data_IF_857981950646
#
_entry.id   IF_857981950646
#
_cell.length_a   1.000
_cell.length_b   1.000
_cell.length_c   1.000
_cell.angle_alpha   90.00
_cell.angle_beta   90.00
_cell.angle_gamma   90.00
#
_symmetry.space_group_name_H-M   'P 1'
#
loop_
_entity.id
_entity.type
_entity.pdbx_description
1 polymer ?
#
# COMPACT_ATOMS: atom_id res chain seq x y z
N UNK A 1 -13.89 8.63 -21.46
CA UNK A 1 -15.10 8.46 -22.08
C UNK A 1 -15.58 9.71 -20.86
N UNK A 2 -15.97 10.90 -21.96
CA UNK A 2 -16.92 11.79 -20.79
C UNK A 2 -18.11 11.10 -20.73
N UNK A 3 -18.57 11.95 -19.59
CA UNK A 3 -19.75 12.37 -18.54
C UNK A 3 -20.94 12.75 -19.28
N UNK A 4 -21.49 11.88 -20.03
CA UNK A 4 -22.86 12.01 -21.25
C UNK A 4 -24.23 12.33 -20.34
N UNK A 5 -24.43 11.62 -19.49
CA UNK A 5 -25.65 11.53 -18.79
C UNK A 5 -25.49 12.03 -16.81
N UNK A 6 -26.88 12.52 -17.08
CA UNK A 6 -27.11 13.13 -15.39
C UNK A 6 -28.63 12.44 -14.54
N UNK A 7 -28.00 12.13 -14.07
CA UNK A 7 -28.65 11.42 -12.54
C UNK A 7 -29.28 12.52 -11.70
N UNK A 8 -30.47 13.12 -11.27
CA UNK A 8 -31.33 13.80 -9.97
C UNK A 8 -31.60 12.74 -9.03
N UNK A 9 -30.91 13.22 -7.91
CA UNK A 9 -31.50 12.33 -6.73
C UNK A 9 -31.71 13.12 -6.13
N UNK A 10 -33.43 12.83 -5.45
CA UNK A 10 -33.97 13.76 -4.21
C UNK A 10 -33.52 12.89 -2.89
N UNK A 11 -32.83 13.67 -1.64
CA UNK A 11 -32.33 13.51 -0.24
C UNK A 11 -33.02 14.50 0.85
N UNK A 12 -32.75 14.08 1.71
CA UNK A 12 -32.96 14.65 2.89
C UNK A 12 -31.62 15.98 3.13
N UNK A 13 -31.61 17.07 3.21
CA UNK A 13 -30.87 18.00 3.36
C UNK A 13 -29.59 17.82 4.25
N UNK A 14 -29.81 17.74 5.49
CA UNK A 14 -28.65 16.75 6.39
C UNK A 14 -28.10 15.36 5.86
N UNK A 15 -28.58 14.62 5.30
CA UNK A 15 -27.84 13.85 4.60
C UNK A 15 -26.60 14.18 3.43
N UNK A 16 -27.48 14.99 2.54
CA UNK A 16 -26.57 15.81 1.47
C UNK A 16 -25.03 16.42 2.14
N UNK A 17 -25.65 16.92 3.64
CA UNK A 17 -24.74 17.97 4.08
C UNK A 17 -23.52 16.67 4.91
N UNK A 18 -24.14 15.33 5.48
CA UNK A 18 -22.59 14.31 5.83
C UNK A 18 -22.52 13.52 4.90
N UNK A 19 -22.42 13.52 3.66
CA UNK A 19 -22.28 13.03 2.39
C UNK A 19 -21.10 14.14 1.88
N UNK A 20 -21.27 15.10 1.74
CA UNK A 20 -20.10 16.62 1.94
C UNK A 20 -18.60 16.14 2.56
N UNK A 21 -19.12 16.03 3.88
CA UNK A 21 -18.47 16.18 5.14
C UNK A 21 -17.34 14.72 4.67
N UNK A 22 -17.89 13.59 4.62
CA UNK A 22 -17.37 12.06 4.36
C UNK A 22 -16.70 12.80 2.99
N UNK A 23 -17.30 12.86 2.13
CA UNK A 23 -16.32 13.69 0.68
C UNK A 23 -15.27 14.44 1.17
N UNK A 24 -15.25 15.70 1.58
CA UNK A 24 -13.94 16.21 2.06
C UNK A 24 -13.37 15.77 2.81
N UNK A 25 -13.27 14.39 4.17
CA UNK A 25 -12.46 13.81 4.68
C UNK A 25 -11.84 13.24 3.64
N UNK A 26 -12.46 12.28 2.72
CA UNK A 26 -11.74 11.22 2.04
C UNK A 26 -11.74 12.28 0.44
N UNK A 27 -11.41 12.89 0.56
CA UNK A 27 -10.89 13.57 -0.79
C UNK A 27 -11.82 13.29 -2.08
N UNK A 28 -12.30 12.38 -1.88
CA UNK A 28 -13.52 12.29 -2.94
C UNK A 28 -14.88 13.07 -3.38
N UNK A 29 -15.25 13.61 -4.59
CA UNK A 29 -15.65 13.91 -5.72
C UNK A 29 -17.69 12.56 -4.97
N UNK A 30 -18.55 14.20 -4.59
CA UNK A 30 -19.95 13.59 -4.22
C UNK A 30 -20.14 12.48 -5.62
N UNK A 31 -19.69 12.48 -6.80
CA UNK A 31 -20.14 11.75 -7.81
C UNK A 31 -19.73 10.20 -7.62
N UNK A 32 -18.20 10.87 -7.40
CA UNK A 32 -18.03 9.08 -7.11
C UNK A 32 -17.60 8.40 -5.77
N UNK A 33 -18.37 9.17 -5.04
CA UNK A 33 -18.47 8.31 -3.52
C UNK A 33 -20.31 7.70 -4.19
N UNK A 34 -20.99 8.30 -4.67
CA UNK A 34 -22.28 7.46 -5.01
C UNK A 34 -21.60 6.27 -6.27
N UNK A 35 -21.21 6.69 -7.31
CA UNK A 35 -21.23 5.58 -8.41
C UNK A 35 -19.93 4.56 -7.91
N UNK A 36 -18.99 4.40 -7.17
CA UNK A 36 -18.34 3.69 -6.36
C UNK A 36 -19.04 3.10 -5.18
N UNK A 37 -20.12 3.25 -5.01
CA UNK A 37 -20.79 2.98 -3.83
C UNK A 37 -22.02 1.52 -4.60
N UNK A 38 -22.36 2.51 -5.54
CA UNK A 38 -23.54 1.66 -6.50
C UNK A 38 -22.55 0.35 -7.00
N UNK A 39 -21.42 0.53 -7.63
CA UNK A 39 -20.59 -0.19 -8.64
C UNK A 39 -19.74 -1.57 -7.69
N UNK A 40 -19.82 -1.14 -6.05
CA UNK A 40 -19.11 -1.73 -5.11
C UNK A 40 -17.21 -1.66 -4.92
N UNK A 41 -17.02 -0.40 -5.69
CA UNK A 41 -15.73 0.01 -6.49
C UNK A 41 -15.18 0.60 -5.25
N UNK A 42 -13.68 0.00 -5.02
CA UNK A 42 -12.77 0.67 -3.69
C UNK A 42 -12.85 2.26 -4.27
N UNK A 43 -12.48 2.96 -3.18
CA UNK A 43 -12.51 4.48 -3.45
C UNK A 43 -11.16 5.03 -3.97
N UNK A 44 -11.41 6.08 -4.48
CA UNK A 44 -10.20 6.32 -5.02
C UNK A 44 -8.64 7.08 -3.74
N UNK A 45 -9.43 6.98 -3.02
CA UNK A 45 -8.64 7.89 -1.87
C UNK A 45 -8.23 6.63 -1.03
N UNK A 46 -8.35 5.26 -0.84
CA UNK A 46 -8.29 4.04 -0.35
C UNK A 46 -6.88 3.60 -1.58
N UNK A 47 -7.32 3.88 -2.80
CA UNK A 47 -6.57 3.40 -3.59
C UNK A 47 -4.87 4.04 -3.98
N UNK A 48 -5.15 5.11 -3.58
CA UNK A 48 -4.00 6.04 -3.18
C UNK A 48 -3.24 6.13 -1.81
N UNK A 49 -4.21 5.32 -0.36
CA UNK A 49 -3.35 5.22 0.63
C UNK A 49 -2.55 4.02 0.34
N UNK A 50 -3.28 2.63 -0.43
CA UNK A 50 -2.23 1.91 -0.57
C UNK A 50 -1.30 1.81 -1.02
N UNK A 51 -1.71 2.59 -2.08
CA UNK A 51 -0.31 2.88 -3.45
C UNK A 51 0.90 3.67 -2.31
N UNK A 52 -0.01 4.63 -1.51
CA UNK A 52 1.39 4.79 -0.63
C UNK A 52 2.04 4.29 0.41
N UNK A 53 1.61 3.32 0.78
CA UNK A 53 2.09 2.40 1.90
C UNK A 53 2.76 1.73 1.18
N UNK A 54 2.87 0.54 -0.21
CA UNK A 54 3.41 -0.05 -1.21
C UNK A 54 4.73 0.66 -1.37
N UNK A 55 4.93 2.18 -2.06
CA UNK A 55 5.92 2.80 -1.99
C UNK A 55 7.02 2.95 -0.40
N UNK A 56 6.19 3.03 0.16
CA UNK A 56 6.78 3.50 1.31
C UNK A 56 7.85 1.97 2.00
N UNK A 57 7.23 1.14 1.38
CA UNK A 57 7.65 -0.06 1.67
C UNK A 57 8.74 -0.72 0.90
N UNK A 58 8.88 -0.30 -0.54
CA UNK A 58 9.94 -0.22 -1.29
C UNK A 58 10.83 0.53 -1.31
N UNK A 59 10.86 1.46 -0.35
CA UNK A 59 12.24 2.25 0.30
C UNK A 59 13.00 1.94 1.37
N UNK A 60 12.28 1.26 2.29
CA UNK A 60 12.35 0.56 2.93
C UNK A 60 13.57 -0.95 2.74
N UNK A 61 12.83 -1.65 1.74
CA UNK A 61 13.77 -2.70 1.40
C UNK A 61 15.07 -2.80 0.65
N UNK A 62 15.11 -1.24 -0.21
CA UNK A 62 16.60 -0.48 -0.97
C UNK A 62 17.17 -0.28 -0.10
N UNK A 63 16.43 0.36 1.32
CA UNK A 63 17.63 0.03 2.42
C UNK A 63 18.31 -1.19 2.96
N UNK A 64 17.48 -2.04 3.20
CA UNK A 64 17.75 -3.42 3.55
C UNK A 64 18.59 -4.10 2.28
N UNK A 65 18.25 -3.74 1.09
CA UNK A 65 20.01 -3.71 0.39
C UNK A 65 20.56 -3.57 0.50
N UNK A 66 20.87 -2.23 0.61
CA UNK A 66 22.01 -1.82 0.67
C UNK A 66 22.78 -1.91 1.45
N UNK A 67 22.46 -2.49 3.19
CA UNK A 67 22.56 -2.45 4.01
C UNK A 67 23.47 -4.21 3.64
N UNK A 68 22.76 -4.89 3.13
CA UNK A 68 23.18 -6.41 2.64
C UNK A 68 24.04 -6.18 2.04
N UNK A 69 24.63 -5.60 1.05
CA UNK A 69 25.78 -5.11 0.09
C UNK A 69 26.76 -4.46 0.54
N UNK A 70 26.83 -3.88 1.73
CA UNK A 70 27.67 -2.94 2.41
C UNK A 70 28.34 -4.40 3.53
N UNK A 71 27.39 -5.14 3.72
CA UNK A 71 28.29 -6.30 4.95
C UNK A 71 28.58 -7.16 3.84
N UNK A 72 28.51 -7.46 2.67
CA UNK A 72 29.15 -8.12 2.23
C UNK A 72 30.34 -7.62 1.40
N UNK A 73 30.24 -6.61 1.05
CA UNK A 73 31.70 -5.31 0.63
C UNK A 73 32.81 -5.85 1.46
N UNK A 74 32.06 -5.29 3.04
CA UNK A 74 33.08 -5.56 4.24
C UNK A 74 33.56 -7.03 4.13
N UNK A 75 32.95 -8.12 4.10
CA UNK A 75 32.97 -9.50 4.37
C UNK A 75 34.77 -9.90 2.86
N UNK A 76 33.80 -9.46 2.20
CA UNK A 76 35.30 -9.79 0.79
C UNK A 76 36.26 -8.79 0.98
N UNK A 77 36.65 -7.53 1.26
CA UNK A 77 37.36 -6.79 1.38
C UNK A 77 38.49 -7.38 2.62
N UNK A 78 37.60 -7.93 3.88
CA UNK A 78 38.43 -8.47 5.12
C UNK A 78 39.08 -9.70 4.71
N UNK A 79 38.16 -11.11 3.94
CA UNK A 79 38.30 -11.79 3.90
C UNK A 79 38.13 -13.22 5.19
N UNK A 80 37.45 -12.08 5.88
CA UNK A 80 36.90 -12.83 7.48
C UNK A 80 35.84 -12.08 7.88
N UNK A 81 34.92 -13.04 8.06
CA UNK A 81 33.89 -12.70 8.96
C UNK A 81 33.59 -13.26 9.91
N UNK A 82 33.24 -12.85 11.26
CA UNK A 82 32.68 -13.49 13.00
C UNK A 82 31.67 -14.26 12.55
N UNK A 83 32.09 -15.83 12.87
CA UNK A 83 30.75 -16.68 12.71
C UNK A 83 29.04 -15.89 13.94
N UNK A 84 29.22 -15.24 14.69
CA UNK A 84 28.24 -14.45 15.54
C UNK A 84 28.11 -13.29 14.43
N UNK A 85 28.45 -12.66 13.26
CA UNK A 85 28.07 -11.81 12.78
C UNK A 85 27.49 -12.21 11.54
N UNK A 86 27.75 -13.78 10.94
CA UNK A 86 27.16 -14.40 10.12
C UNK A 86 25.93 -14.62 10.90
N UNK A 87 26.07 -15.33 11.75
CA UNK A 87 24.64 -15.89 12.22
C UNK A 87 23.29 -14.57 12.62
N UNK A 88 23.45 -13.46 12.75
CA UNK A 88 23.01 -12.60 13.47
C UNK A 88 22.46 -11.71 12.22
N UNK A 89 23.14 -11.63 10.77
CA UNK A 89 22.92 -11.54 9.44
C UNK A 89 21.75 -12.12 8.74
N UNK A 90 22.22 -13.82 9.17
CA UNK A 90 21.45 -14.70 8.53
C UNK A 90 19.86 -14.76 9.18
N UNK A 91 19.75 -14.23 10.51
CA UNK A 91 18.49 -14.39 11.43
C UNK A 91 17.74 -13.58 11.12
N UNK A 92 18.86 -11.89 11.06
CA UNK A 92 17.74 -10.71 10.44
C UNK A 92 17.63 -11.21 8.53
N UNK A 93 17.96 -12.19 7.97
CA UNK A 93 17.44 -12.30 6.54
C UNK A 93 16.31 -13.28 6.38
N UNK A 94 16.35 -14.02 7.14
CA UNK A 94 15.02 -14.63 7.46
C UNK A 94 13.85 -14.25 7.91
N UNK A 95 14.58 -13.18 8.80
CA UNK A 95 13.17 -12.14 9.60
C UNK A 95 12.05 -11.23 8.21
N UNK A 96 13.11 -11.11 7.70
CA UNK A 96 12.88 -10.47 6.08
C UNK A 96 12.24 -11.17 5.36
N UNK A 97 12.95 -12.49 5.09
CA UNK A 97 12.12 -13.15 4.17
C UNK A 97 10.34 -13.40 4.80
N UNK A 98 10.87 -13.96 6.26
CA UNK A 98 8.80 -13.97 6.56
C UNK A 98 8.16 -12.79 6.29
N UNK A 99 8.67 -11.29 6.67
CA UNK A 99 7.94 -10.64 6.76
C UNK A 99 7.44 -9.99 5.05
N UNK A 100 8.25 -10.74 4.19
CA UNK A 100 8.23 -10.33 2.71
C UNK A 100 6.84 -11.30 2.30
N UNK A 101 7.08 -12.45 2.73
CA UNK A 101 5.84 -13.25 2.49
C UNK A 101 4.42 -12.81 2.97
N UNK A 102 4.52 -12.35 3.99
CA UNK A 102 3.26 -11.93 4.96
C UNK A 102 2.86 -10.72 4.03
N UNK A 103 3.54 -10.04 3.33
CA UNK A 103 3.31 -8.46 2.77
C UNK A 103 2.62 -9.17 1.54
N UNK A 104 3.28 -9.85 0.73
CA UNK A 104 3.01 -10.68 -0.70
C UNK A 104 1.50 -10.99 -0.59
N UNK A 105 0.96 -11.96 0.66
CA UNK A 105 0.00 -12.63 1.00
C UNK A 105 -1.20 -11.15 1.05
N UNK A 106 -0.62 -10.16 2.10
CA UNK A 106 -1.68 -9.30 2.13
C UNK A 106 -1.91 -8.29 0.33
N UNK A 107 -0.82 -7.91 -0.40
CA UNK A 107 -1.19 -7.54 -1.59
C UNK A 107 -1.77 -8.38 -2.84
N UNK A 108 -1.66 -10.06 -2.66
CA UNK A 108 -2.67 -10.76 -3.27
C UNK A 108 -3.74 -10.69 -2.95
N UNK A 109 -4.64 -10.61 -1.93
CA UNK A 109 -5.85 -10.11 -1.00
C UNK A 109 -6.10 -8.71 -1.73
N UNK A 110 -5.05 -7.88 -1.73
CA UNK A 110 -5.61 -6.41 -1.70
C UNK A 110 -6.05 -6.54 -3.80
N UNK A 111 -5.20 -6.60 -4.28
CA UNK A 111 -4.98 -7.45 -5.55
C UNK A 111 -6.46 -7.80 -6.18
N UNK A 112 -6.95 -9.28 -4.98
CA UNK A 112 -8.07 -9.59 -5.40
C UNK A 112 -9.17 -9.14 -5.27
N UNK A 113 -9.55 -8.20 -4.50
CA UNK A 113 -10.65 -7.22 -4.12
C UNK A 113 -10.29 -6.27 -5.32
N UNK A 114 -9.06 -5.66 -5.55
CA UNK A 114 -9.40 -4.40 -6.23
C UNK A 114 -9.17 -4.92 -8.06
N UNK A 115 -9.28 -5.87 -8.44
CA UNK A 115 -8.83 -6.71 -10.00
C UNK A 115 -10.77 -7.00 -10.13
N UNK A 116 -11.94 -7.17 -8.85
CA UNK A 116 -13.25 -7.48 -9.58
C UNK A 116 -13.83 -6.41 -9.60
#
# INVERSE_FOLDING_TARGET
>A
MEKEERIFIRIQKSRKENWKKLCSKKRISLSSLIINSVENRIFNDERRMVMAFIEKQGNVFIKIETNINQVARIVNGQKFISEKLLEDFSNTLSEIEKLKKEQNMIFSRIYSILGK
#
